data_IF_687085136665
#
_entry.id   IF_687085136665
#
_cell.length_a   1.000
_cell.length_b   1.000
_cell.length_c   1.000
_cell.angle_alpha   90.00
_cell.angle_beta   90.00
_cell.angle_gamma   90.00
#
_symmetry.space_group_name_H-M   'P 1'
#
loop_
_entity.id
_entity.type
_entity.pdbx_description
1 polymer ?
#
# COMPACT_ATOMS: atom_id res chain seq x y z
N UNK A 1 9.16 84.74 51.53
CA UNK A 1 9.25 83.27 52.08
C UNK A 1 7.65 83.12 51.39
N UNK A 2 8.07 81.57 50.59
CA UNK A 2 6.80 80.49 49.88
C UNK A 2 5.68 81.69 49.27
N UNK A 3 5.76 81.43 47.71
CA UNK A 3 4.76 81.15 46.95
C UNK A 3 4.10 79.78 46.39
N UNK A 4 3.24 78.68 46.79
CA UNK A 4 2.68 77.62 46.01
C UNK A 4 2.84 77.63 44.73
N UNK A 5 3.32 76.75 43.94
CA UNK A 5 2.51 76.38 42.30
C UNK A 5 1.42 75.60 42.60
N UNK A 6 0.70 75.91 41.86
CA UNK A 6 -0.38 74.59 41.69
C UNK A 6 -0.72 74.23 40.40
N UNK A 7 -0.10 73.23 39.63
CA UNK A 7 -0.61 72.09 38.67
C UNK A 7 -1.82 72.20 37.83
N UNK A 8 -2.28 72.88 37.17
CA UNK A 8 -3.80 72.46 36.97
C UNK A 8 -3.99 71.26 35.64
N UNK A 9 -4.01 70.10 36.49
CA UNK A 9 -4.30 68.77 35.48
C UNK A 9 -5.34 69.10 34.92
N UNK A 10 -5.53 68.85 33.15
CA UNK A 10 -6.22 69.04 32.54
C UNK A 10 -6.92 67.79 32.72
N UNK A 11 -7.89 67.06 33.10
CA UNK A 11 -8.68 66.45 32.64
C UNK A 11 -9.49 65.91 31.30
N UNK A 12 -8.78 65.38 30.33
CA UNK A 12 -9.68 65.47 29.15
C UNK A 12 -10.60 63.77 29.47
N UNK A 13 -11.84 64.37 29.13
CA UNK A 13 -12.84 63.59 29.22
C UNK A 13 -13.78 62.64 27.96
N UNK A 14 -12.90 61.12 28.48
CA UNK A 14 -13.15 60.35 27.09
C UNK A 14 -14.52 60.35 27.20
N UNK A 15 -15.39 60.78 26.80
CA UNK A 15 -16.75 60.15 26.34
C UNK A 15 -16.76 59.37 25.78
N UNK A 16 -17.76 58.14 26.00
CA UNK A 16 -17.99 57.40 25.24
C UNK A 16 -18.70 57.34 24.21
N UNK A 17 -18.55 56.73 22.64
CA UNK A 17 -19.50 56.53 21.37
C UNK A 17 -20.29 56.11 21.70
N UNK A 18 -21.83 56.67 22.35
CA UNK A 18 -23.20 55.91 22.28
C UNK A 18 -23.26 55.51 20.74
N UNK A 19 -23.06 54.31 20.34
CA UNK A 19 -23.66 54.40 18.73
C UNK A 19 -25.05 55.07 19.00
N UNK A 20 -25.56 56.21 18.48
CA UNK A 20 -26.38 56.57 18.16
C UNK A 20 -27.33 55.81 16.81
N UNK A 21 -28.72 55.69 16.38
CA UNK A 21 -29.44 55.03 15.98
C UNK A 21 -29.32 56.31 14.59
N UNK A 22 -28.72 55.56 13.72
CA UNK A 22 -28.81 56.26 11.91
C UNK A 22 -30.13 56.75 11.94
N UNK A 23 -31.04 56.73 12.59
CA UNK A 23 -32.61 57.41 12.10
C UNK A 23 -33.11 58.17 11.47
N UNK A 24 -32.16 58.98 11.05
CA UNK A 24 -32.58 59.54 10.19
C UNK A 24 -32.32 59.62 9.11
N UNK A 25 -31.37 58.67 8.22
CA UNK A 25 -30.82 58.48 7.15
C UNK A 25 -31.24 57.16 7.03
N UNK A 26 -32.35 56.59 5.76
CA UNK A 26 -32.65 55.86 5.01
C UNK A 26 -31.72 54.96 4.59
N UNK A 27 -31.57 53.21 5.16
CA UNK A 27 -30.66 52.79 4.62
C UNK A 27 -28.94 52.81 4.89
N UNK A 28 -29.03 53.54 5.95
CA UNK A 28 -27.88 53.51 6.98
C UNK A 28 -27.14 52.47 8.03
N UNK A 29 -26.42 51.94 7.21
CA UNK A 29 -25.53 50.90 8.38
C UNK A 29 -25.03 51.84 9.70
N UNK A 30 -23.99 52.94 9.53
CA UNK A 30 -23.37 53.54 10.43
C UNK A 30 -23.51 54.99 9.77
N UNK A 31 -23.43 55.99 11.27
CA UNK A 31 -23.15 57.22 10.65
C UNK A 31 -22.45 58.10 12.15
N UNK A 32 -21.86 59.40 11.33
CA UNK A 32 -21.31 60.00 12.50
C UNK A 32 -22.34 61.16 13.32
N UNK A 33 -22.12 60.80 14.47
CA UNK A 33 -23.06 61.52 15.54
C UNK A 33 -23.31 63.38 15.59
N UNK A 34 -22.53 63.81 14.97
CA UNK A 34 -22.02 65.13 15.32
C UNK A 34 -22.68 65.93 14.09
N UNK A 35 -23.38 65.87 13.26
CA UNK A 35 -23.67 66.12 11.77
C UNK A 35 -23.71 64.24 10.97
N UNK A 36 -25.28 64.31 10.84
CA UNK A 36 -25.70 63.37 10.39
C UNK A 36 -25.39 62.45 8.36
N UNK A 37 -23.66 62.41 8.63
CA UNK A 37 -22.58 61.88 7.42
C UNK A 37 -23.16 60.27 7.82
N UNK A 38 -23.89 59.68 6.55
CA UNK A 38 -23.54 58.43 6.90
C UNK A 38 -22.25 57.19 6.68
N UNK A 39 -21.62 56.88 7.20
CA UNK A 39 -19.97 56.28 7.00
C UNK A 39 -20.68 55.26 6.14
N UNK A 40 -21.43 54.00 6.10
CA UNK A 40 -21.57 52.99 5.42
C UNK A 40 -23.07 52.84 5.17
N UNK A 41 -23.46 52.44 4.12
CA UNK A 41 -25.07 52.01 3.57
C UNK A 41 -25.03 51.13 4.17
N UNK A 42 -26.44 50.35 3.93
CA UNK A 42 -26.56 48.80 3.64
C UNK A 42 -26.37 47.64 2.57
N UNK A 43 -26.66 46.71 2.29
CA UNK A 43 -25.97 45.72 1.25
C UNK A 43 -26.82 46.33 0.16
N UNK A 44 -26.70 46.14 -0.78
CA UNK A 44 -27.13 46.76 -2.24
C UNK A 44 -27.16 48.36 -2.05
N UNK A 45 -26.59 48.96 -0.95
CA UNK A 45 -26.91 50.74 -1.28
C UNK A 45 -25.29 51.47 -1.46
N UNK A 46 -25.20 52.20 -1.53
CA UNK A 46 -23.56 53.39 -1.80
C UNK A 46 -23.84 54.46 -0.84
N UNK A 47 -23.40 55.24 -0.37
CA UNK A 47 -23.16 56.70 0.17
C UNK A 47 -23.21 57.70 -1.26
N UNK A 48 -24.00 58.42 -1.43
CA UNK A 48 -24.08 59.47 -2.34
C UNK A 48 -23.30 60.75 -2.12
N UNK A 49 -22.76 61.51 -2.91
CA UNK A 49 -21.55 62.42 -2.77
C UNK A 49 -21.70 63.52 -1.97
N UNK A 50 -23.54 63.89 -1.33
CA UNK A 50 -23.52 64.33 -0.40
C UNK A 50 -23.50 63.77 1.32
N UNK A 51 -23.18 63.04 1.10
CA UNK A 51 -22.73 61.97 2.40
C UNK A 51 -24.05 61.68 3.49
N UNK A 52 -25.16 62.21 3.17
CA UNK A 52 -26.30 62.21 3.74
C UNK A 52 -27.60 61.36 3.31
N UNK A 53 -26.92 61.02 1.71
CA UNK A 53 -28.46 59.54 1.37
C UNK A 53 -27.73 58.82 0.97
N UNK A 54 -28.03 57.32 1.45
CA UNK A 54 -27.96 56.28 0.62
C UNK A 54 -28.73 55.88 -0.84
N UNK A 55 -28.22 55.77 -1.91
CA UNK A 55 -28.67 55.71 -3.16
C UNK A 55 -28.68 53.96 -3.46
N UNK A 56 -29.68 53.37 -4.14
CA UNK A 56 -29.94 52.09 -3.87
C UNK A 56 -28.57 51.27 -5.83
N UNK A 57 -28.27 50.34 -5.30
CA UNK A 57 -27.02 49.97 -6.73
C UNK A 57 -27.59 49.16 -7.77
N UNK A 58 -27.58 49.78 -8.95
CA UNK A 58 -28.34 49.10 -9.86
C UNK A 58 -28.81 47.81 -9.98
N UNK A 59 -29.97 47.09 -10.50
CA UNK A 59 -30.20 45.55 -10.71
C UNK A 59 -29.12 44.57 -11.01
N UNK A 60 -29.18 43.59 -10.13
CA UNK A 60 -28.14 42.63 -9.97
C UNK A 60 -26.47 43.31 -9.72
N UNK A 61 -26.41 44.12 -9.09
CA UNK A 61 -24.88 45.05 -8.67
C UNK A 61 -25.16 44.49 -6.88
N UNK A 62 -24.54 43.20 -6.05
CA UNK A 62 -24.27 43.46 -5.02
C UNK A 62 -23.49 44.76 -4.14
N UNK A 63 -22.90 45.29 -4.53
CA UNK A 63 -22.04 46.16 -4.10
C UNK A 63 -21.78 47.00 -5.48
N UNK A 64 -22.07 48.38 -5.52
CA UNK A 64 -21.75 49.59 -6.24
C UNK A 64 -21.06 50.75 -5.19
N UNK A 65 -20.63 52.07 -6.19
CA UNK A 65 -19.63 53.21 -5.57
C UNK A 65 -19.57 54.10 -6.62
N UNK A 66 -19.52 55.21 -6.11
CA UNK A 66 -19.74 56.19 -7.07
C UNK A 66 -18.26 57.36 -6.98
N UNK A 67 -17.48 56.74 -8.40
CA UNK A 67 -16.22 57.23 -8.39
C UNK A 67 -16.31 58.43 -8.61
N UNK A 68 -17.13 58.70 -9.40
CA UNK A 68 -16.75 60.33 -9.43
C UNK A 68 -17.56 61.26 -9.03
N UNK A 69 -18.24 60.95 -7.98
CA UNK A 69 -18.99 62.33 -7.20
C UNK A 69 -20.05 62.67 -7.65
N UNK A 70 -20.31 62.09 -8.65
CA UNK A 70 -21.71 62.70 -9.41
C UNK A 70 -23.18 61.93 -9.38
N UNK A 71 -23.06 61.14 -8.14
CA UNK A 71 -24.23 60.28 -7.80
C UNK A 71 -24.83 59.32 -9.08
N UNK A 72 -23.68 58.79 -9.75
CA UNK A 72 -23.92 57.82 -10.47
C UNK A 72 -23.31 56.29 -9.93
N UNK A 73 -23.96 55.50 -9.97
CA UNK A 73 -23.71 53.89 -9.29
C UNK A 73 -22.97 53.26 -9.92
N UNK A 74 -21.98 53.25 -10.22
CA UNK A 74 -20.37 52.35 -10.86
C UNK A 74 -20.45 50.82 -10.03
N UNK A 75 -20.84 49.93 -10.35
CA UNK A 75 -21.09 48.67 -10.17
C UNK A 75 -19.56 47.92 -9.39
N UNK A 76 -19.05 46.94 -8.67
CA UNK A 76 -18.18 46.57 -8.29
C UNK A 76 -17.96 45.16 -8.28
N UNK A 77 -19.49 44.89 -7.79
CA UNK A 77 -19.48 43.64 -7.79
C UNK A 77 -20.80 43.13 -7.99
N UNK A 78 -20.74 42.20 -9.02
CA UNK A 78 -21.83 41.70 -9.28
C UNK A 78 -23.12 40.79 -8.77
N UNK A 79 -24.06 39.65 -9.06
CA UNK A 79 -24.18 38.52 -7.79
C UNK A 79 -24.17 37.41 -8.70
N UNK A 80 -23.65 36.59 -8.16
CA UNK A 80 -23.49 35.38 -9.31
C UNK A 80 -24.55 35.01 -10.45
N UNK A 81 -24.09 34.33 -11.40
CA UNK A 81 -24.44 34.27 -12.60
C UNK A 81 -24.72 35.58 -13.43
N UNK A 82 -24.11 36.70 -13.20
CA UNK A 82 -24.02 38.05 -13.42
C UNK A 82 -22.68 38.16 -13.91
N UNK A 83 -22.18 39.37 -14.66
CA UNK A 83 -20.89 39.78 -15.17
C UNK A 83 -20.75 41.32 -15.49
N UNK A 84 -19.50 41.55 -14.33
CA UNK A 84 -19.86 43.42 -14.87
C UNK A 84 -19.54 44.03 -16.50
N UNK A 85 -20.66 44.78 -16.38
CA UNK A 85 -20.31 45.17 -17.98
C UNK A 85 -19.32 46.29 -18.06
N UNK A 86 -19.14 46.38 -19.44
CA UNK A 86 -17.65 47.03 -19.53
C UNK A 86 -17.66 48.65 -19.29
N UNK A 87 -18.95 49.40 -19.69
CA UNK A 87 -19.21 50.41 -18.82
C UNK A 87 -19.30 50.48 -17.32
N UNK A 88 -19.26 49.53 -16.36
CA UNK A 88 -19.38 49.09 -15.14
C UNK A 88 -20.60 49.58 -14.39
N UNK A 89 -21.67 50.53 -15.42
CA UNK A 89 -22.78 50.84 -14.53
C UNK A 89 -24.08 49.12 -14.62
N UNK A 90 -23.58 48.36 -15.23
CA UNK A 90 -24.59 47.22 -14.96
C UNK A 90 -24.11 45.96 -14.74
N UNK A 91 -24.85 44.79 -14.24
CA UNK A 91 -24.87 43.33 -14.28
C UNK A 91 -25.06 42.45 -15.63
N UNK A 92 -24.78 42.28 -16.40
CA UNK A 92 -25.40 41.45 -17.14
C UNK A 92 -25.64 40.14 -17.04
N UNK A 93 -26.19 39.48 -17.28
CA UNK A 93 -26.69 37.81 -17.75
C UNK A 93 -25.64 37.02 -18.03
N UNK A 94 -25.32 36.30 -17.79
CA UNK A 94 -23.76 35.45 -17.97
C UNK A 94 -24.45 34.36 -19.07
N UNK A 95 -25.55 34.04 -18.77
CA UNK A 95 -26.82 32.98 -19.65
C UNK A 95 -27.05 33.88 -20.90
N UNK A 96 -26.75 35.48 -20.85
CA UNK A 96 -27.09 35.58 -22.12
C UNK A 96 -25.55 35.69 -23.30
N UNK A 97 -24.78 35.32 -23.00
CA UNK A 97 -23.92 34.33 -23.85
C UNK A 97 -23.96 32.83 -24.04
N UNK A 98 -24.14 32.10 -22.92
CA UNK A 98 -24.02 30.65 -23.07
C UNK A 98 -24.89 29.88 -22.17
N UNK A 99 -26.12 29.63 -22.64
CA UNK A 99 -26.57 29.03 -21.34
C UNK A 99 -25.50 28.10 -20.61
N UNK A 100 -24.84 27.79 -20.43
CA UNK A 100 -23.44 26.89 -19.06
C UNK A 100 -22.42 27.66 -18.88
N UNK A 101 -22.68 29.20 -18.97
CA UNK A 101 -21.77 30.16 -18.25
C UNK A 101 -22.46 30.60 -17.14
N UNK A 102 -21.65 30.62 -16.01
CA UNK A 102 -21.49 30.69 -14.72
C UNK A 102 -21.01 31.95 -13.97
N UNK A 103 -19.81 32.14 -14.87
CA UNK A 103 -19.41 34.18 -14.62
C UNK A 103 -18.37 34.32 -15.80
N UNK A 104 -18.49 35.30 -16.04
CA UNK A 104 -18.04 35.84 -17.15
C UNK A 104 -18.22 37.64 -16.83
N UNK A 105 -17.47 38.53 -17.92
CA UNK A 105 -16.63 40.12 -17.87
C UNK A 105 -17.07 39.66 -19.35
N UNK A 106 -17.94 41.47 -19.23
CA UNK A 106 -17.95 41.96 -21.00
C UNK A 106 -16.49 42.21 -21.33
N UNK A 107 -15.88 42.07 -22.06
CA UNK A 107 -15.01 42.26 -22.96
C UNK A 107 -14.54 43.71 -23.90
N UNK A 108 -14.71 45.11 -23.70
CA UNK A 108 -14.42 46.04 -24.03
C UNK A 108 -15.43 46.46 -25.44
N UNK A 109 -16.71 47.14 -24.99
CA UNK A 109 -17.43 48.04 -25.84
C UNK A 109 -18.16 47.85 -27.31
N UNK A 110 -17.85 46.42 -27.56
CA UNK A 110 -18.43 45.24 -28.53
C UNK A 110 -20.41 44.85 -28.27
N UNK A 111 -20.44 44.55 -26.81
CA UNK A 111 -21.27 44.09 -26.40
C UNK A 111 -21.51 42.12 -26.16
N UNK A 112 -19.89 42.20 -26.43
CA UNK A 112 -19.93 40.85 -26.16
C UNK A 112 -19.11 40.46 -24.80
N UNK A 113 -20.01 39.36 -24.03
CA UNK A 113 -19.79 39.03 -22.70
C UNK A 113 -19.00 37.81 -23.15
N UNK A 114 -17.81 37.96 -22.17
CA UNK A 114 -16.96 36.29 -22.65
C UNK A 114 -17.10 35.72 -20.80
N UNK A 115 -16.98 34.18 -21.35
CA UNK A 115 -17.34 33.50 -19.91
C UNK A 115 -16.32 32.81 -19.31
N UNK A 116 -15.93 33.19 -18.24
CA UNK A 116 -14.94 33.30 -17.55
C UNK A 116 -15.04 31.65 -16.51
N UNK A 117 -15.84 31.00 -16.32
CA UNK A 117 -16.88 29.99 -15.60
C UNK A 117 -17.83 29.41 -16.15
N UNK A 118 -17.58 28.42 -16.30
CA UNK A 118 -18.68 27.13 -16.98
C UNK A 118 -19.33 26.33 -15.99
N UNK A 119 -20.51 25.76 -16.35
CA UNK A 119 -20.95 24.97 -15.46
C UNK A 119 -19.98 23.18 -15.75
N UNK A 120 -20.08 22.38 -14.30
CA UNK A 120 -19.91 21.10 -14.41
C UNK A 120 -19.77 20.38 -15.54
N UNK A 121 -18.77 20.03 -16.10
CA UNK A 121 -18.85 19.38 -17.57
C UNK A 121 -18.92 20.47 -19.00
N UNK A 122 -18.28 21.74 -18.34
CA UNK A 122 -18.32 22.59 -19.61
C UNK A 122 -17.07 23.13 -19.07
N UNK A 123 -16.26 23.82 -20.56
CA UNK A 123 -15.11 24.75 -20.17
C UNK A 123 -15.35 25.81 -20.98
N UNK A 124 -14.30 26.82 -20.95
CA UNK A 124 -14.36 28.31 -21.68
C UNK A 124 -13.96 27.86 -22.57
N UNK A 125 -14.21 28.38 -23.96
CA UNK A 125 -13.77 28.44 -25.10
C UNK A 125 -12.81 29.10 -24.91
N UNK A 126 -11.42 29.14 -25.55
CA UNK A 126 -10.20 29.87 -25.83
C UNK A 126 -10.30 31.17 -26.14
N UNK A 127 -11.61 31.90 -26.71
CA UNK A 127 -11.91 33.11 -27.31
C UNK A 127 -12.76 33.75 -26.88
N UNK A 128 -12.60 33.10 -25.45
CA UNK A 128 -14.04 33.66 -24.16
C UNK A 128 -15.15 33.00 -24.35
N UNK A 129 -15.85 33.13 -25.58
CA UNK A 129 -17.02 33.54 -26.39
C UNK A 129 -17.80 32.01 -25.63
N UNK A 130 -18.22 31.76 -24.82
CA UNK A 130 -19.20 31.05 -24.09
C UNK A 130 -18.44 29.62 -23.74
N UNK A 131 -18.88 28.50 -23.85
CA UNK A 131 -18.38 27.37 -23.09
C UNK A 131 -18.89 26.41 -24.14
N UNK A 132 -18.06 25.47 -23.31
CA UNK A 132 -17.67 24.09 -24.66
C UNK A 132 -18.22 22.66 -24.06
N UNK A 133 -18.68 21.95 -24.02
CA UNK A 133 -18.90 20.02 -23.91
C UNK A 133 -17.77 19.94 -23.48
N UNK A 134 -17.17 19.14 -22.43
CA UNK A 134 -16.32 18.29 -21.77
C UNK A 134 -16.53 16.56 -22.46
N UNK A 135 -15.81 16.30 -23.14
CA UNK A 135 -15.62 15.13 -23.17
C UNK A 135 -15.92 14.20 -22.49
N UNK A 136 -16.88 13.14 -22.85
CA UNK A 136 -17.20 12.40 -21.79
C UNK A 136 -15.61 11.71 -20.84
N UNK A 137 -16.02 11.29 -19.55
CA UNK A 137 -14.72 10.48 -19.25
C UNK A 137 -13.52 11.02 -18.83
N UNK A 138 -13.44 12.73 -19.14
CA UNK A 138 -12.83 13.28 -18.34
C UNK A 138 -12.66 13.71 -17.09
N UNK A 139 -11.74 13.84 -16.27
CA UNK A 139 -11.85 14.15 -14.73
C UNK A 139 -11.97 15.44 -14.88
N UNK A 140 -12.49 16.29 -13.89
CA UNK A 140 -13.48 17.63 -13.24
C UNK A 140 -12.09 18.12 -13.38
N UNK A 141 -12.52 19.11 -14.03
CA UNK A 141 -11.11 20.04 -14.21
C UNK A 141 -10.00 19.79 -15.03
N UNK A 142 -10.24 18.72 -15.91
CA UNK A 142 -8.97 18.16 -16.71
C UNK A 142 -9.20 18.75 -18.18
N UNK A 143 -10.34 19.46 -18.42
CA UNK A 143 -11.13 19.85 -19.71
C UNK A 143 -10.53 21.07 -20.16
N UNK A 144 -10.54 21.23 -21.16
CA UNK A 144 -9.95 23.00 -21.82
C UNK A 144 -10.07 23.11 -23.17
N UNK A 145 -10.54 24.33 -23.58
CA UNK A 145 -10.53 24.60 -25.00
C UNK A 145 -9.12 24.74 -25.66
N UNK A 146 -7.97 24.28 -26.32
CA UNK A 146 -6.70 25.07 -26.67
C UNK A 146 -6.75 26.23 -27.86
N UNK A 147 -7.57 25.70 -29.22
CA UNK A 147 -7.71 26.07 -30.00
C UNK A 147 -8.70 26.89 -30.94
N UNK A 148 -9.72 27.45 -29.94
CA UNK A 148 -11.29 28.20 -30.35
C UNK A 148 -11.87 27.72 -31.48
N UNK A 149 -11.61 26.36 -31.86
CA UNK A 149 -12.43 25.59 -32.63
C UNK A 149 -13.87 24.57 -31.96
N UNK A 150 -14.01 25.41 -30.44
CA UNK A 150 -14.98 25.00 -30.22
C UNK A 150 -14.90 23.04 -29.46
N UNK A 151 -13.81 22.95 -30.13
CA UNK A 151 -13.57 21.21 -29.40
C UNK A 151 -12.76 21.24 -28.00
N UNK A 152 -13.52 20.81 -27.90
CA UNK A 152 -12.78 20.24 -25.83
C UNK A 152 -11.56 19.29 -26.05
N UNK A 153 -10.22 19.76 -25.25
CA UNK A 153 -9.51 18.77 -25.14
C UNK A 153 -9.54 18.32 -23.35
N UNK A 154 -9.10 17.21 -22.96
CA UNK A 154 -8.71 16.46 -22.27
C UNK A 154 -7.63 16.53 -21.72
N UNK A 155 -6.72 16.44 -20.28
CA UNK A 155 -5.34 16.61 -20.14
C UNK A 155 -5.61 15.14 -19.38
N UNK A 156 -6.41 15.06 -18.35
CA UNK A 156 -6.64 13.56 -17.76
C UNK A 156 -7.88 13.03 -17.56
N UNK A 157 -8.03 11.65 -18.33
CA UNK A 157 -9.38 10.63 -18.10
C UNK A 157 -9.23 10.13 -17.21
N UNK A 158 -10.70 9.90 -16.16
CA UNK A 158 -10.99 9.33 -15.90
C UNK A 158 -10.69 7.50 -15.48
N UNK A 159 -10.68 7.04 -14.30
CA UNK A 159 -9.54 5.71 -14.59
C UNK A 159 -10.46 4.99 -15.14
N UNK A 160 -9.63 3.66 -15.92
CA UNK A 160 -9.82 2.76 -16.97
C UNK A 160 -9.75 3.78 -18.07
N UNK A 161 -9.73 4.91 -18.59
CA UNK A 161 -9.98 5.93 -19.85
C UNK A 161 -8.18 6.37 -19.88
N UNK A 162 -8.01 6.83 -21.47
CA UNK A 162 -6.79 7.30 -21.99
C UNK A 162 -7.24 8.22 -22.72
N UNK A 163 -6.59 9.43 -22.88
CA UNK A 163 -6.55 10.50 -23.70
C UNK A 163 -6.51 10.15 -24.80
N UNK A 164 -7.12 10.35 -26.23
CA UNK A 164 -6.66 10.24 -27.82
C UNK A 164 -5.52 10.86 -27.66
N UNK A 165 -4.64 10.57 -29.02
CA UNK A 165 -3.47 11.52 -28.97
C UNK A 165 -3.44 12.84 -29.71
N UNK A 166 -4.82 13.02 -29.87
CA UNK A 166 -5.13 14.89 -30.32
C UNK A 166 -5.77 15.23 -28.83
N UNK A 167 -6.05 14.29 -27.94
CA UNK A 167 -6.55 15.19 -26.85
C UNK A 167 -8.66 15.33 -26.69
N UNK A 168 -8.93 14.98 -28.15
CA UNK A 168 -9.91 15.21 -28.19
C UNK A 168 -11.47 13.91 -27.33
N UNK A 169 -10.92 13.34 -26.83
CA UNK A 169 -11.60 11.93 -26.50
C UNK A 169 -10.56 11.25 -24.88
N UNK A 170 -11.54 10.75 -24.10
CA UNK A 170 -11.20 9.74 -23.71
C UNK A 170 -11.69 8.59 -24.00
N UNK A 171 -10.52 7.55 -24.80
CA UNK A 171 -10.58 6.14 -24.98
C UNK A 171 -11.06 5.51 -23.85
N UNK A 172 -11.50 3.82 -23.75
CA UNK A 172 -11.77 3.04 -23.02
C UNK A 172 -10.43 2.07 -23.28
N UNK A 173 -9.84 2.06 -22.08
CA UNK A 173 -9.22 1.11 -21.87
C UNK A 173 -8.89 -0.38 -22.58
N UNK A 174 -10.84 -0.67 -22.39
CA UNK A 174 -11.24 -1.94 -22.47
C UNK A 174 -11.32 -2.37 -23.72
N UNK A 175 -11.43 -1.21 -24.81
CA UNK A 175 -11.65 -1.51 -26.04
C UNK A 175 -10.12 -2.18 -26.69
N UNK A 176 -8.92 -2.09 -26.13
CA UNK A 176 -8.38 -2.95 -26.38
C UNK A 176 -7.74 -3.94 -25.90
N UNK A 177 -8.22 -4.46 -24.91
CA UNK A 177 -8.13 -5.73 -23.84
C UNK A 177 -9.38 -5.67 -22.82
N UNK A 178 -9.71 -6.67 -22.36
CA UNK A 178 -10.62 -6.76 -21.26
C UNK A 178 -9.77 -6.46 -19.83
N UNK A 179 -8.68 -6.96 -20.26
CA UNK A 179 -8.59 -6.95 -18.90
C UNK A 179 -7.21 -5.87 -18.65
N UNK A 180 -7.36 -5.09 -19.71
CA UNK A 180 -6.18 -3.74 -19.80
C UNK A 180 -7.03 -2.69 -18.33
N UNK A 181 -6.22 -2.09 -17.53
CA UNK A 181 -6.48 -0.99 -16.48
C UNK A 181 -6.00 0.40 -16.71
N UNK A 182 -5.16 0.09 -17.56
CA UNK A 182 -4.09 1.56 -18.28
C UNK A 182 -3.95 1.52 -19.45
N UNK A 183 -3.85 2.77 -20.47
CA UNK A 183 -3.69 2.64 -21.73
C UNK A 183 -3.22 3.72 -21.82
N UNK A 184 -2.56 4.40 -23.09
CA UNK A 184 -2.03 5.37 -23.65
C UNK A 184 -2.70 5.03 -25.71
N UNK A 185 -2.62 6.41 -26.26
CA UNK A 185 -2.86 6.64 -27.30
C UNK A 185 -1.69 7.40 -27.98
N UNK A 186 -0.66 6.85 -28.07
CA UNK A 186 1.07 7.29 -28.28
C UNK A 186 1.04 7.39 -30.06
N UNK A 187 0.53 6.57 -30.58
CA UNK A 187 1.12 6.28 -32.28
C UNK A 187 0.25 7.16 -33.26
N UNK A 188 -1.01 7.79 -32.99
CA UNK A 188 -1.74 8.28 -33.90
C UNK A 188 -2.32 7.35 -34.91
N UNK A 189 -2.30 5.89 -34.91
CA UNK A 189 -3.00 5.32 -35.50
C UNK A 189 -4.50 4.46 -35.02
N UNK A 190 -4.78 5.13 -34.17
CA UNK A 190 -5.88 5.25 -33.18
C UNK A 190 -6.11 4.05 -32.73
N UNK A 191 -4.87 3.54 -32.30
CA UNK A 191 -4.91 2.10 -31.12
C UNK A 191 -4.89 2.43 -29.61
N UNK A 192 -5.61 1.69 -29.30
CA UNK A 192 -5.33 1.85 -27.29
C UNK A 192 -4.05 1.22 -26.89
N UNK A 193 -3.01 1.78 -26.72
CA UNK A 193 -2.43 0.69 -25.80
C UNK A 193 -2.64 0.69 -24.73
N UNK A 194 -2.46 -0.93 -24.43
CA UNK A 194 -2.07 -1.08 -22.84
C UNK A 194 -1.36 -1.27 -22.22
N UNK A 195 -1.06 -0.48 -21.41
CA UNK A 195 0.41 -0.21 -20.20
C UNK A 195 0.10 -0.81 -18.93
N UNK A 196 -0.88 -1.14 -18.41
CA UNK A 196 -0.66 -1.69 -17.08
C UNK A 196 -2.53 -2.94 -17.42
N UNK A 197 -2.08 -4.17 -16.74
CA UNK A 197 -3.35 -4.99 -16.74
C UNK A 197 -3.21 -5.54 -15.58
N UNK A 198 -4.70 -5.97 -15.50
CA UNK A 198 -5.01 -6.90 -14.06
C UNK A 198 -4.26 -7.68 -13.54
N UNK A 199 -4.33 -7.65 -12.16
CA UNK A 199 -3.63 -8.83 -11.63
C UNK A 199 -3.94 -10.50 -12.02
N UNK A 200 -2.41 -11.20 -12.66
CA UNK A 200 -1.85 -12.16 -13.12
C UNK A 200 -2.05 -12.35 -14.82
N UNK A 201 -1.90 -10.94 -15.40
CA UNK A 201 -1.88 -10.41 -16.66
C UNK A 201 -0.85 -9.21 -17.12
N UNK A 202 0.42 -9.88 -18.01
CA UNK A 202 1.18 -8.24 -18.12
C UNK A 202 0.57 -8.01 -19.52
N UNK A 203 1.11 -6.55 -19.78
CA UNK A 203 1.06 -6.17 -21.17
C UNK A 203 2.08 -6.58 -21.98
N UNK A 204 1.08 -6.21 -23.52
CA UNK A 204 1.50 -7.55 -24.58
C UNK A 204 2.60 -6.62 -25.02
N UNK A 205 3.99 -7.30 -25.75
CA UNK A 205 5.53 -6.29 -25.95
C UNK A 205 4.73 -5.48 -27.40
N UNK A 206 3.41 -5.41 -28.14
CA UNK A 206 3.37 -4.63 -29.15
C UNK A 206 2.43 -3.67 -28.36
N UNK A 207 1.79 -3.70 -27.41
CA UNK A 207 1.25 -3.15 -26.46
C UNK A 207 -0.37 -2.80 -26.61
N UNK A 208 -0.94 -4.05 -27.70
CA UNK A 208 -2.00 -4.70 -28.18
C UNK A 208 -2.77 -5.37 -27.48
N UNK A 209 -2.86 -5.19 -25.87
CA UNK A 209 -3.41 -5.52 -24.83
C UNK A 209 -3.25 -6.56 -23.76
N UNK A 210 -3.79 -7.21 -23.05
CA UNK A 210 -2.61 -8.46 -22.16
C UNK A 210 -2.89 -9.44 -22.46
N UNK A 211 -1.53 -10.42 -21.80
CA UNK A 211 -1.82 -11.78 -21.79
C UNK A 211 -1.90 -12.38 -20.48
N UNK A 212 -2.03 -13.12 -20.45
CA UNK A 212 -2.30 -13.92 -18.59
C UNK A 212 -1.28 -14.59 -18.61
N UNK A 213 -0.54 -14.33 -17.33
CA UNK A 213 0.67 -14.73 -16.79
C UNK A 213 0.75 -16.44 -16.53
N UNK A 214 1.45 -16.82 -16.61
CA UNK A 214 1.47 -18.79 -16.60
C UNK A 214 1.01 -18.44 -14.71
N UNK A 215 0.77 -19.76 -14.86
CA UNK A 215 0.40 -20.51 -13.26
C UNK A 215 1.61 -20.35 -12.50
N UNK A 216 1.24 -20.00 -11.38
CA UNK A 216 2.51 -19.96 -10.10
C UNK A 216 3.61 -18.99 -10.40
N UNK A 217 3.38 -18.32 -11.92
CA UNK A 217 3.87 -16.85 -11.64
C UNK A 217 3.92 -16.06 -10.43
N UNK A 218 4.75 -15.66 -9.29
CA UNK A 218 4.97 -14.53 -8.42
C UNK A 218 4.34 -13.03 -9.09
N UNK A 219 3.90 -12.46 -8.18
CA UNK A 219 3.02 -11.27 -8.74
C UNK A 219 3.95 -10.05 -8.39
N UNK A 220 3.92 -9.50 -9.79
CA UNK A 220 5.07 -8.65 -10.39
C UNK A 220 6.23 -8.95 -11.25
N UNK A 221 6.43 -10.69 -11.48
CA UNK A 221 7.01 -11.73 -11.77
C UNK A 221 6.72 -11.89 -13.49
N UNK A 222 5.77 -11.34 -13.70
CA UNK A 222 5.12 -11.70 -14.83
C UNK A 222 5.68 -10.51 -15.89
N UNK A 223 6.28 -10.71 -17.08
CA UNK A 223 6.35 -9.44 -18.20
C UNK A 223 6.37 -10.23 -19.36
N UNK A 224 5.84 -9.93 -20.65
CA UNK A 224 5.85 -9.98 -21.81
C UNK A 224 7.63 -9.89 -22.71
N UNK A 225 8.44 -10.59 -22.77
CA UNK A 225 9.45 -10.74 -23.67
C UNK A 225 9.25 -10.91 -24.83
N UNK A 226 8.74 -11.43 -25.70
CA UNK A 226 8.54 -11.64 -27.05
C UNK A 226 7.77 -11.10 -28.09
N UNK A 227 8.08 -11.18 -29.26
CA UNK A 227 7.24 -11.11 -30.17
C UNK A 227 5.77 -12.10 -30.46
N UNK A 228 6.19 -12.89 -29.82
CA UNK A 228 5.07 -14.40 -30.20
C UNK A 228 3.57 -14.50 -29.07
N UNK A 229 4.14 -13.27 -27.93
CA UNK A 229 2.95 -12.99 -27.42
C UNK A 229 2.64 -13.53 -26.12
N UNK A 230 3.77 -14.76 -25.80
CA UNK A 230 3.77 -15.14 -24.55
C UNK A 230 4.17 -14.82 -23.62
N UNK A 231 3.53 -14.73 -22.48
CA UNK A 231 3.93 -14.06 -21.03
C UNK A 231 5.38 -15.16 -20.74
N UNK A 232 5.85 -14.19 -19.80
CA UNK A 232 7.51 -14.75 -19.52
C UNK A 232 7.43 -14.59 -18.04
N UNK A 233 7.79 -15.49 -17.39
CA UNK A 233 7.83 -14.97 -15.54
C UNK A 233 9.08 -15.35 -15.41
N UNK A 234 9.46 -14.26 -14.34
CA UNK A 234 11.25 -14.23 -13.70
C UNK A 234 11.32 -14.76 -12.26
N UNK A 235 10.17 -15.28 -11.69
CA UNK A 235 9.99 -15.38 -10.12
C UNK A 235 8.64 -16.60 -10.29
N UNK A 236 8.87 -17.55 -9.74
CA UNK A 236 8.08 -18.43 -9.83
C UNK A 236 7.50 -18.45 -7.92
N UNK A 237 6.28 -19.26 -7.64
CA UNK A 237 5.74 -19.56 -6.09
C UNK A 237 7.04 -20.51 -6.02
N UNK A 238 6.91 -20.19 -4.56
CA UNK A 238 7.52 -21.62 -3.77
C UNK A 238 7.55 -22.85 -4.83
N UNK A 239 8.22 -23.74 -4.48
CA UNK A 239 7.98 -24.86 -5.12
C UNK A 239 7.87 -25.07 -6.70
N UNK A 240 8.04 -23.71 -6.96
CA UNK A 240 8.33 -23.79 -8.78
C UNK A 240 9.53 -23.15 -9.34
N UNK A 241 9.78 -23.31 -10.76
CA UNK A 241 10.88 -22.68 -11.51
C UNK A 241 10.59 -22.97 -12.40
N UNK A 242 11.37 -21.48 -13.13
CA UNK A 242 10.79 -21.06 -14.39
C UNK A 242 11.34 -22.19 -15.54
N UNK A 243 10.81 -22.48 -16.16
CA UNK A 243 11.41 -23.36 -17.73
C UNK A 243 12.50 -22.86 -18.21
N UNK A 244 12.85 -22.95 -19.33
CA UNK A 244 14.38 -22.63 -19.95
C UNK A 244 14.42 -21.01 -20.69
N UNK A 245 12.83 -21.48 -21.18
CA UNK A 245 12.28 -20.50 -22.00
C UNK A 245 11.44 -18.92 -21.37
N UNK A 246 11.31 -19.37 -19.94
CA UNK A 246 10.33 -18.69 -18.80
C UNK A 246 9.38 -18.65 -18.87
N UNK A 247 8.63 -19.50 -20.15
CA UNK A 247 6.99 -19.27 -20.76
C UNK A 247 6.31 -19.94 -20.01
N UNK A 248 6.97 -20.69 -18.63
CA UNK A 248 6.04 -21.84 -17.75
C UNK A 248 6.82 -21.91 -15.95
N UNK A 249 6.14 -21.97 -15.01
CA UNK A 249 6.58 -22.20 -14.30
C UNK A 249 6.45 -23.72 -13.64
N UNK A 250 7.28 -24.43 -13.76
CA UNK A 250 7.45 -25.59 -13.72
C UNK A 250 7.69 -26.29 -11.95
N UNK A 251 6.90 -27.41 -11.54
CA UNK A 251 7.15 -28.06 -10.07
C UNK A 251 8.03 -28.33 -10.07
N UNK A 252 8.79 -27.95 -8.84
CA UNK A 252 9.90 -28.65 -8.47
C UNK A 252 9.73 -29.94 -7.94
N UNK A 253 9.01 -31.29 -8.51
CA UNK A 253 8.42 -32.18 -8.26
C UNK A 253 9.34 -33.13 -7.70
N UNK A 254 10.88 -33.41 -6.67
CA UNK A 254 11.53 -34.06 -6.22
C UNK A 254 11.18 -33.76 -4.67
N UNK A 255 11.02 -34.59 -3.71
CA UNK A 255 10.65 -34.60 -2.67
C UNK A 255 11.78 -33.72 -1.81
N UNK A 256 11.21 -32.51 -1.33
CA UNK A 256 12.40 -31.81 -0.30
C UNK A 256 13.00 -30.79 -1.25
N UNK A 257 12.93 -30.68 -2.40
CA UNK A 257 13.40 -29.09 -2.83
C UNK A 257 12.88 -28.00 -2.60
N UNK A 258 13.24 -26.90 -2.16
CA UNK A 258 12.27 -25.95 -2.19
C UNK A 258 12.37 -24.73 -3.10
N UNK A 259 13.62 -24.72 -3.77
CA UNK A 259 14.16 -24.16 -5.09
C UNK A 259 15.25 -25.21 -6.18
N UNK A 260 14.46 -25.11 -7.15
CA UNK A 260 15.41 -25.54 -8.61
C UNK A 260 15.32 -24.21 -9.35
N UNK A 261 16.92 -24.55 -10.45
CA UNK A 261 17.18 -23.62 -11.39
C UNK A 261 16.97 -24.48 -12.73
N UNK A 262 16.78 -24.01 -13.58
CA UNK A 262 16.96 -24.34 -15.68
C UNK A 262 16.12 -25.76 -15.15
N UNK A 263 14.47 -25.62 -15.86
CA UNK A 263 14.22 -27.15 -16.39
C UNK A 263 13.98 -26.87 -17.62
N UNK A 264 14.26 -27.74 -18.52
CA UNK A 264 13.86 -28.26 -19.83
C UNK A 264 12.34 -28.20 -20.02
N UNK A 265 12.31 -27.89 -21.91
CA UNK A 265 11.24 -28.14 -21.98
C UNK A 265 9.89 -29.20 -22.19
N UNK A 266 10.71 -30.76 -21.65
CA UNK A 266 10.13 -31.68 -21.28
C UNK A 266 9.60 -31.79 -19.65
N UNK A 267 10.27 -30.79 -19.07
CA UNK A 267 10.32 -31.61 -17.35
C UNK A 267 11.16 -32.05 -16.86
N UNK A 268 12.47 -31.90 -17.39
CA UNK A 268 13.76 -32.61 -17.33
C UNK A 268 14.50 -31.73 -17.18
N UNK A 269 15.66 -32.37 -16.29
CA UNK A 269 16.73 -31.61 -15.70
C UNK A 269 18.33 -32.00 -16.80
N UNK A 270 18.38 -30.81 -17.42
CA UNK A 270 19.82 -31.47 -18.19
C UNK A 270 20.84 -31.36 -17.36
N UNK A 271 21.98 -31.74 -17.63
CA UNK A 271 23.27 -32.11 -17.07
C UNK A 271 23.43 -30.99 -15.85
N UNK A 272 23.28 -29.87 -16.09
CA UNK A 272 24.01 -28.61 -15.10
C UNK A 272 22.89 -28.56 -13.78
N UNK A 273 21.51 -29.19 -14.22
CA UNK A 273 20.42 -28.41 -12.84
C UNK A 273 20.51 -28.73 -11.55
N UNK A 274 20.63 -27.84 -10.79
CA UNK A 274 20.89 -27.15 -9.41
C UNK A 274 19.38 -27.70 -8.31
N UNK A 275 18.64 -28.58 -7.29
CA UNK A 275 18.39 -28.06 -6.21
C UNK A 275 19.16 -26.72 -5.45
N UNK A 276 18.69 -25.63 -5.36
CA UNK A 276 19.70 -24.62 -4.87
C UNK A 276 19.29 -24.67 -3.49
N UNK A 277 18.19 -25.10 -3.10
CA UNK A 277 17.59 -25.06 -1.80
C UNK A 277 16.84 -26.32 -1.60
N UNK A 278 17.30 -26.85 -0.34
CA UNK A 278 16.57 -27.68 0.22
C UNK A 278 15.66 -27.44 1.57
N UNK A 279 14.62 -28.51 1.50
CA UNK A 279 13.49 -28.13 2.73
C UNK A 279 14.52 -28.86 4.00
N UNK A 280 14.25 -28.16 5.05
CA UNK A 280 14.95 -28.22 6.68
C UNK A 280 15.13 -29.53 6.82
N UNK A 281 16.82 -29.94 7.72
CA UNK A 281 17.09 -30.92 7.67
C UNK A 281 17.86 -31.54 6.54
N UNK A 282 17.59 -30.76 5.39
CA UNK A 282 18.39 -31.51 4.44
C UNK A 282 19.54 -30.73 3.24
N UNK A 283 20.29 -31.35 2.73
CA UNK A 283 21.45 -30.76 1.67
C UNK A 283 21.09 -31.29 0.56
N UNK A 284 21.63 -30.71 -0.89
CA UNK A 284 22.00 -31.06 -2.08
C UNK A 284 22.77 -31.86 -2.45
N UNK A 285 22.66 -33.34 -2.61
CA UNK A 285 23.73 -34.06 -3.11
C UNK A 285 24.89 -33.73 -4.30
N UNK A 286 26.06 -33.85 -4.57
CA UNK A 286 26.81 -34.39 -5.14
C UNK A 286 27.07 -35.73 -5.52
N UNK A 287 27.08 -36.21 -7.01
CA UNK A 287 27.33 -35.55 -7.93
C UNK A 287 25.80 -35.23 -9.17
N UNK A 288 25.20 -34.06 -9.14
CA UNK A 288 24.18 -33.58 -9.94
C UNK A 288 23.06 -32.93 -9.47
N UNK A 289 23.28 -32.39 -8.19
CA UNK A 289 22.34 -31.92 -7.08
C UNK A 289 20.65 -32.10 -7.10
N UNK A 290 20.36 -33.18 -7.86
CA UNK A 290 18.81 -33.79 -8.61
C UNK A 290 17.97 -33.81 -7.37
N UNK A 291 18.73 -34.09 -6.07
CA UNK A 291 18.07 -34.84 -5.17
C UNK A 291 18.13 -33.85 -3.73
N UNK A 292 17.73 -33.77 -2.49
CA UNK A 292 17.85 -33.35 -1.17
C UNK A 292 18.02 -34.58 -0.69
N UNK A 293 19.34 -34.46 0.54
CA UNK A 293 19.42 -35.84 1.22
C UNK A 293 19.19 -35.39 2.74
N UNK A 294 18.55 -35.86 3.50
CA UNK A 294 19.00 -35.90 4.87
C UNK A 294 20.10 -35.38 5.41
N UNK A 295 20.21 -34.64 6.16
CA UNK A 295 21.53 -34.73 7.31
C UNK A 295 21.67 -35.73 8.13
N UNK A 296 22.69 -35.91 8.89
CA UNK A 296 22.93 -36.34 9.83
C UNK A 296 21.93 -36.42 11.13
N UNK A 297 21.50 -37.42 11.75
CA UNK A 297 20.75 -36.79 13.30
C UNK A 297 21.30 -35.75 14.01
N UNK A 298 20.22 -35.18 14.66
CA UNK A 298 21.11 -33.71 15.21
C UNK A 298 21.40 -32.84 14.70
N UNK A 299 21.80 -32.93 13.58
CA UNK A 299 22.00 -31.86 12.40
C UNK A 299 21.20 -30.84 12.32
N UNK A 300 21.70 -29.30 12.12
CA UNK A 300 20.95 -28.53 11.93
C UNK A 300 21.19 -27.98 10.62
N UNK A 301 22.52 -27.94 10.52
CA UNK A 301 23.38 -27.88 8.73
C UNK A 301 23.86 -28.70 8.57
N UNK A 302 24.26 -29.30 7.02
CA UNK A 302 25.18 -30.00 6.96
C UNK A 302 26.07 -29.66 5.35
N UNK A 303 26.89 -30.22 4.90
CA UNK A 303 27.87 -29.62 3.91
C UNK A 303 28.19 -31.42 3.65
N UNK A 304 28.04 -31.58 1.76
CA UNK A 304 28.74 -32.96 1.56
C UNK A 304 30.34 -32.84 1.62
N UNK A 305 30.84 -33.78 2.53
CA UNK A 305 32.69 -33.56 2.28
C UNK A 305 32.76 -34.71 1.63
N UNK A 306 32.42 -35.69 0.72
CA UNK A 306 32.37 -36.51 -0.52
C UNK A 306 31.12 -37.07 -0.79
N UNK A 307 31.54 -38.37 -2.24
CA UNK A 307 30.28 -38.26 -2.79
C UNK A 307 29.15 -39.31 -2.19
N UNK A 308 29.38 -39.39 -0.94
CA UNK A 308 28.47 -40.28 0.00
C UNK A 308 28.31 -39.99 1.30
N UNK A 309 28.90 -39.15 2.24
CA UNK A 309 28.81 -38.50 3.74
C UNK A 309 28.49 -36.79 3.33
N UNK A 310 27.12 -36.93 4.21
CA UNK A 310 27.03 -35.33 4.32
C UNK A 310 27.42 -35.13 5.65
N UNK A 311 28.42 -34.65 6.38
CA UNK A 311 29.19 -33.56 7.48
C UNK A 311 28.45 -32.48 8.02
N UNK A 312 27.91 -32.75 9.40
CA UNK A 312 27.43 -31.74 10.04
C UNK A 312 28.36 -30.66 10.48
N UNK A 313 27.52 -29.05 9.85
CA UNK A 313 28.61 -27.71 10.27
C UNK A 313 28.27 -27.29 11.47
N UNK A 314 26.39 -27.50 11.76
CA UNK A 314 25.68 -26.49 12.85
C UNK A 314 24.93 -27.57 13.46
N UNK A 315 25.08 -28.00 14.62
CA UNK A 315 23.98 -28.91 15.39
C UNK A 315 23.10 -27.59 15.89
N UNK A 316 22.04 -28.58 16.27
CA UNK A 316 20.69 -28.20 17.30
C UNK A 316 21.44 -27.67 19.09
N UNK A 317 20.86 -26.58 19.08
CA UNK A 317 21.51 -25.77 20.31
C UNK A 317 21.29 -26.16 21.30
N UNK A 318 21.44 -27.55 21.55
CA UNK A 318 21.90 -28.54 22.87
C UNK A 318 22.81 -29.61 22.26
N UNK A 319 23.37 -29.86 21.18
CA UNK A 319 24.78 -30.96 20.72
C UNK A 319 25.43 -30.19 20.62
N UNK A 320 27.07 -31.04 20.65
CA UNK A 320 27.67 -30.94 20.47
C UNK A 320 28.69 -31.16 19.38
N UNK A 321 29.20 -30.74 18.21
CA UNK A 321 29.78 -30.89 17.16
C UNK A 321 31.17 -31.86 17.31
N UNK A 322 30.99 -33.22 16.67
CA UNK A 322 32.17 -34.43 17.09
C UNK A 322 33.42 -33.85 16.32
N UNK A 323 34.69 -34.48 16.95
CA UNK A 323 35.96 -33.83 16.40
C UNK A 323 35.85 -34.36 15.00
N UNK A 324 35.44 -35.40 14.11
CA UNK A 324 35.66 -35.47 12.99
C UNK A 324 34.86 -34.64 11.98
N UNK A 325 34.15 -33.36 12.76
CA UNK A 325 32.88 -32.90 12.24
C UNK A 325 31.90 -33.69 11.14
N UNK A 326 31.68 -34.92 11.77
CA UNK A 326 30.96 -35.11 10.64
C UNK A 326 29.56 -35.96 11.32
N UNK A 327 29.34 -35.71 12.65
CA UNK A 327 28.15 -35.52 13.33
C UNK A 327 27.76 -34.80 14.53
N UNK A 328 26.69 -34.45 14.85
CA UNK A 328 26.31 -33.86 16.61
C UNK A 328 26.62 -35.22 17.63
N UNK A 329 26.44 -34.51 18.54
CA UNK A 329 26.21 -35.63 19.35
C UNK A 329 25.71 -35.08 21.04
N UNK A 330 25.33 -35.80 21.62
CA UNK A 330 24.11 -34.73 22.74
C UNK A 330 25.10 -34.84 23.85
N UNK A 331 26.41 -33.78 23.72
CA UNK A 331 27.39 -33.54 24.88
C UNK A 331 27.65 -32.71 24.66
N UNK A 332 27.84 -31.90 25.85
CA UNK A 332 28.78 -30.31 26.55
C UNK A 332 30.16 -30.76 26.91
N UNK A 333 31.20 -30.18 26.28
CA UNK A 333 32.56 -30.02 27.08
C UNK A 333 32.06 -28.79 27.56
N UNK A 334 32.31 -28.23 28.84
CA UNK A 334 32.27 -27.14 29.46
C UNK A 334 34.12 -26.22 29.42
N UNK A 335 34.85 -26.84 28.64
CA UNK A 335 35.84 -26.25 28.50
C UNK A 335 36.12 -25.77 26.81
N UNK A 336 35.97 -24.26 26.85
CA UNK A 336 35.59 -23.44 25.31
C UNK A 336 36.75 -24.07 24.06
N UNK A 337 36.95 -25.58 23.98
CA UNK A 337 37.88 -26.18 23.11
C UNK A 337 37.04 -27.01 22.31
N UNK A 338 37.01 -26.65 20.93
CA UNK A 338 35.80 -27.48 19.63
C UNK A 338 36.35 -29.15 19.81
N UNK A 339 37.15 -29.68 20.64
CA UNK A 339 37.43 -30.97 20.08
C UNK A 339 36.65 -31.85 21.70
N UNK A 340 35.94 -32.12 21.70
CA UNK A 340 35.43 -32.84 23.38
C UNK A 340 35.90 -34.24 23.36
N UNK A 341 36.75 -34.68 23.75
CA UNK A 341 37.50 -35.94 23.89
C UNK A 341 37.06 -36.89 24.99
N UNK A 342 36.31 -35.72 25.85
CA UNK A 342 35.69 -36.27 27.21
C UNK A 342 34.00 -35.54 27.33
N UNK A 343 32.62 -36.13 27.58
CA UNK A 343 31.81 -35.79 27.83
C UNK A 343 31.30 -35.71 29.03
N UNK A 344 31.76 -34.61 29.65
CA UNK A 344 31.84 -34.09 31.25
C UNK A 344 30.18 -33.88 31.17
N UNK A 345 29.29 -33.37 30.60
CA UNK A 345 28.05 -33.57 30.90
C UNK A 345 26.90 -33.99 29.77
N UNK A 346 26.42 -34.58 29.94
CA UNK A 346 24.83 -34.78 29.15
C UNK A 346 24.17 -34.51 29.29
N UNK A 347 23.06 -33.90 28.60
CA UNK A 347 21.84 -33.69 29.22
C UNK A 347 20.84 -34.06 30.42
N UNK A 348 19.97 -33.12 31.06
CA UNK A 348 19.01 -33.40 32.13
C UNK A 348 18.37 -34.69 32.06
N UNK A 349 18.42 -35.49 30.64
CA UNK A 349 17.67 -37.38 30.58
C UNK A 349 18.72 -38.15 30.14
N UNK A 350 20.14 -37.54 30.40
CA UNK A 350 21.00 -38.50 29.85
C UNK A 350 22.38 -38.77 30.86
N UNK A 351 22.93 -39.72 30.80
CA UNK A 351 23.87 -39.63 31.17
C UNK A 351 25.37 -40.32 30.90
N UNK A 352 26.58 -39.75 31.19
CA UNK A 352 27.40 -40.50 30.65
C UNK A 352 28.14 -41.73 31.04
N UNK A 353 28.39 -42.58 29.96
CA UNK A 353 28.98 -43.57 30.49
C UNK A 353 30.51 -43.86 31.43
N UNK A 354 31.03 -44.98 31.99
CA UNK A 354 32.42 -45.27 32.59
C UNK A 354 33.37 -44.17 31.81
N UNK A 355 33.60 -44.34 30.63
CA UNK A 355 34.44 -43.59 30.50
C UNK A 355 34.59 -42.29 29.76
N UNK A 356 33.18 -42.05 30.06
CA UNK A 356 32.66 -40.21 29.86
C UNK A 356 33.11 -39.97 28.98
N UNK A 357 32.23 -41.19 27.65
CA UNK A 357 33.08 -40.52 25.92
C UNK A 357 31.42 -40.42 25.04
N UNK A 358 30.60 -41.42 25.83
CA UNK A 358 28.98 -41.62 25.61
C UNK A 358 27.71 -40.90 26.37
N UNK A 359 26.88 -40.32 26.18
CA UNK A 359 25.67 -40.28 26.72
C UNK A 359 24.83 -41.32 26.59
N UNK A 360 24.11 -42.07 27.21
CA UNK A 360 23.19 -43.04 27.03
C UNK A 360 22.14 -42.31 27.54
N UNK A 361 20.52 -42.40 27.20
CA UNK A 361 19.26 -42.22 27.23
C UNK A 361 18.89 -42.64 28.61
N UNK A 362 18.41 -41.57 29.71
CA UNK A 362 17.92 -42.42 30.79
C UNK A 362 16.52 -43.24 30.23
N UNK A 363 15.78 -44.29 30.80
CA UNK A 363 14.80 -45.32 30.42
C UNK A 363 13.78 -44.23 30.95
N UNK A 364 12.95 -44.83 29.54
CA UNK A 364 11.70 -43.44 29.69
C UNK A 364 10.84 -43.62 30.69
N UNK A 365 10.56 -42.34 31.77
CA UNK A 365 9.65 -42.51 32.89
C UNK A 365 10.76 -42.97 33.94
N UNK A 366 11.56 -42.67 33.93
CA UNK A 366 12.90 -43.01 35.22
C UNK A 366 12.45 -41.95 35.96
N UNK A 367 11.72 -41.61 37.11
CA UNK A 367 11.66 -40.37 38.36
C UNK A 367 13.11 -40.15 38.78
N UNK A 368 13.66 -40.95 39.34
CA UNK A 368 15.27 -40.65 39.53
C UNK A 368 16.09 -41.85 40.01
N UNK A 369 17.43 -41.57 39.97
CA UNK A 369 18.12 -42.21 40.09
C UNK A 369 18.53 -43.13 38.92
N UNK A 370 18.86 -42.19 37.40
CA UNK A 370 19.16 -42.73 36.52
C UNK A 370 21.23 -42.85 36.47
N UNK A 371 21.45 -44.13 36.36
CA UNK A 371 22.67 -43.94 36.63
C UNK A 371 23.40 -45.34 35.03
N UNK A 372 24.41 -45.27 34.91
CA UNK A 372 25.49 -46.10 33.85
C UNK A 372 25.90 -47.55 34.81
N UNK A 373 24.92 -48.26 33.82
CA UNK A 373 25.44 -49.90 34.59
C UNK A 373 26.36 -50.60 33.12
N UNK A 374 27.39 -50.67 33.53
CA UNK A 374 28.54 -51.26 33.14
C UNK A 374 28.45 -52.34 32.43
N UNK A 375 27.15 -53.45 33.72
CA UNK A 375 27.26 -54.11 33.05
C UNK A 375 25.88 -55.24 32.13
N UNK A 376 25.10 -54.03 32.08
CA UNK A 376 24.22 -53.53 31.02
C UNK A 376 24.75 -52.84 29.76
N UNK A 377 26.12 -52.09 29.78
CA UNK A 377 26.18 -51.26 29.07
C UNK A 377 25.53 -50.13 28.39
N UNK A 378 24.50 -50.03 29.61
CA UNK A 378 23.63 -48.87 29.14
C UNK A 378 23.01 -48.17 30.77
N UNK A 379 22.21 -47.04 30.50
CA UNK A 379 21.56 -46.14 31.58
C UNK A 379 20.53 -46.98 32.33
N UNK A 380 20.78 -47.21 33.54
CA UNK A 380 19.20 -47.67 34.17
C UNK A 380 18.59 -46.94 35.10
N UNK A 381 17.32 -47.47 35.63
CA UNK A 381 16.58 -46.17 36.21
C UNK A 381 16.38 -46.66 37.69
N UNK A 382 16.90 -46.72 38.77
CA UNK A 382 16.16 -47.39 40.31
C UNK A 382 15.29 -47.02 40.56
N UNK A 383 14.34 -45.70 39.95
CA UNK A 383 12.98 -45.55 40.58
C UNK A 383 12.16 -44.96 39.44
N UNK A 384 10.96 -45.66 39.03
CA UNK A 384 10.35 -45.03 38.05
C UNK A 384 9.09 -43.93 38.46
N UNK A 385 8.34 -43.15 37.38
CA UNK A 385 7.33 -42.62 37.80
C UNK A 385 5.93 -43.39 37.93
N UNK A 386 5.62 -42.79 39.04
CA UNK A 386 4.37 -43.87 39.37
C UNK A 386 3.46 -44.21 38.13
N UNK A 387 2.75 -45.61 38.80
CA UNK A 387 2.58 -46.51 37.84
C UNK A 387 3.33 -47.22 36.51
N UNK A 388 4.62 -47.07 37.25
CA UNK A 388 5.52 -48.25 36.39
C UNK A 388 6.29 -48.74 37.42
N UNK A 389 6.68 -50.11 36.74
CA UNK A 389 8.09 -50.47 37.64
C UNK A 389 8.82 -50.97 36.42
N UNK A 390 10.73 -50.84 37.30
CA UNK A 390 11.54 -50.98 36.41
C UNK A 390 11.76 -53.09 36.19
N UNK A 391 12.18 -52.68 34.74
CA UNK A 391 11.91 -54.33 34.42
C UNK A 391 13.34 -55.08 35.88
N UNK A 392 13.49 -56.39 35.36
CA UNK A 392 14.44 -56.95 36.65
C UNK A 392 15.92 -56.50 36.47
N UNK A 393 16.27 -56.43 35.13
CA UNK A 393 17.56 -55.55 34.63
C UNK A 393 17.34 -53.85 34.95
N UNK A 394 16.69 -53.15 34.93
CA UNK A 394 15.99 -51.83 35.52
C UNK A 394 16.65 -51.19 34.16
N UNK A 395 16.82 -51.74 33.08
CA UNK A 395 16.79 -50.83 31.74
C UNK A 395 15.79 -50.01 31.36
N UNK A 396 14.82 -50.61 31.69
CA UNK A 396 13.19 -50.25 31.37
C UNK A 396 12.47 -50.15 32.59
N UNK A 397 11.49 -48.94 32.41
CA UNK A 397 10.16 -49.07 33.47
C UNK A 397 9.21 -49.38 32.91
N UNK A 398 8.32 -50.20 33.11
CA UNK A 398 7.07 -50.91 32.46
C UNK A 398 6.09 -50.83 33.44
N UNK A 399 5.23 -50.34 32.48
CA UNK A 399 3.90 -49.71 33.13
C UNK A 399 2.86 -51.16 34.08
N UNK A 400 2.19 -51.00 35.10
CA UNK A 400 2.01 -51.93 35.80
C UNK A 400 0.24 -52.25 35.36
N UNK A 401 0.21 -53.24 35.22
CA UNK A 401 -0.78 -53.85 34.16
C UNK A 401 -1.62 -53.98 35.56
N UNK A 402 -2.70 -53.04 35.90
CA UNK A 402 -3.87 -53.29 36.67
C UNK A 402 -4.74 -54.31 36.37
N UNK A 403 -5.17 -55.49 36.99
CA UNK A 403 -5.76 -56.86 37.25
C UNK A 403 -6.72 -56.14 37.18
N UNK A 404 -7.60 -55.57 36.36
CA UNK A 404 -9.30 -55.75 36.16
C UNK A 404 -9.83 -56.94 36.85
N UNK A 405 -10.02 -57.49 37.85
CA UNK A 405 -11.09 -58.33 38.43
C UNK A 405 -12.40 -57.95 38.38
N UNK A 406 -12.75 -57.89 37.01
CA UNK A 406 -14.38 -57.42 36.66
C UNK A 406 -14.81 -58.92 37.76
N UNK A 407 -15.97 -58.37 38.96
CA UNK A 407 -17.12 -59.20 39.44
C UNK A 407 -17.98 -59.67 38.12
N UNK A 408 -18.34 -61.00 37.99
CA UNK A 408 -19.18 -61.76 37.53
C UNK A 408 -20.77 -61.24 38.05
N UNK A 409 -21.48 -60.25 38.36
CA UNK A 409 -22.94 -60.37 38.39
C UNK A 409 -23.95 -61.11 37.42
N UNK A 410 -24.34 -62.48 37.37
CA UNK A 410 -25.34 -62.98 37.06
C UNK A 410 -26.62 -62.80 37.10
N UNK A 411 -27.10 -61.56 36.22
CA UNK A 411 -28.95 -61.16 36.23
C UNK A 411 -29.25 -62.63 34.70
N UNK A 412 -30.06 -63.51 35.84
CA UNK A 412 -31.05 -64.48 35.51
C UNK A 412 -32.21 -63.95 35.20
N UNK A 413 -32.96 -63.98 34.08
CA UNK A 413 -34.37 -63.97 33.85
C UNK A 413 -34.95 -65.10 33.18
N UNK A 414 -35.41 -65.92 34.58
CA UNK A 414 -36.43 -66.76 34.18
C UNK A 414 -36.14 -68.08 35.17
#
# INVERSE_FOLDING_TARGET
>A
MAAVFRVLFLVLFYLPATNGECGEIADCESCFNQQPVCTKCQQGWFIASDQVTCLQCPENCVRCVDLNSDDQAECVECIAEYGLSADQFTCTDCKDSDAHCIQCTDDNNDGGVNCTTCDVGYTAKANGQGCTECNDHCEEGSCFDANSDGVAECKLCESGYAPSFNKTRCLNCKDSDAHCIQCTDDNNDGGVHCTTCDVGYTAKANGQGCTECNDHCEEGSCFDANSDGVAECKLCESGYAPSFNKTRCLNCDYASCMNCVDIDQNGKFDHDDRCTECAHRQTPYPPRYRTCKVCPNMCKQCTWIDQQTPACHICYDNCGLRADNRSCVDCFDSDNDDTAETCLRCHDTFIPDENQLVCHACPDNCASGCAYSSSETAAICTECDPGFTASANKSECLRNQQSNVESLEINASC
#
